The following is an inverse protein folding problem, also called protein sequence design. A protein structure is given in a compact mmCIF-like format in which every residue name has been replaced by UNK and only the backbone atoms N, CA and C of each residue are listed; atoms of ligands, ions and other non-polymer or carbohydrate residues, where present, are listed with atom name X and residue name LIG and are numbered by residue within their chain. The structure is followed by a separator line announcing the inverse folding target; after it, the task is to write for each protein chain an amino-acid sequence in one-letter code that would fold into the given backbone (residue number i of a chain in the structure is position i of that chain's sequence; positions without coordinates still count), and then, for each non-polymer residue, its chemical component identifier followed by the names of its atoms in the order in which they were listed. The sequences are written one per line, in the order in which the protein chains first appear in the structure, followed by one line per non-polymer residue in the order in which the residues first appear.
data_IF_520616771551
#
_entry.id   IF_520616771551
#
_cell.length_a   1.000
_cell.length_b   1.000
_cell.length_c   1.000
_cell.angle_alpha   90.00
_cell.angle_beta   90.00
_cell.angle_gamma   90.00
#
_symmetry.space_group_name_H-M   'P 1'
#
loop_
_entity.id
_entity.type
_entity.pdbx_description
1 polymer ?
#
# COMPACT_ATOMS: atom_id res chain seq x y z
N UNK A 1 16.51 39.78 -25.63
CA UNK A 1 16.40 38.10 -26.30
C UNK A 1 15.26 37.45 -25.17
N UNK A 2 13.81 37.41 -26.07
CA UNK A 2 13.06 36.77 -24.75
C UNK A 2 13.02 35.43 -24.94
N UNK A 3 13.55 34.75 -23.47
CA UNK A 3 13.27 33.39 -23.06
C UNK A 3 11.80 32.90 -23.94
N UNK A 4 11.73 31.47 -24.08
CA UNK A 4 11.17 31.15 -24.83
C UNK A 4 9.79 30.40 -23.34
N UNK A 5 8.47 30.68 -23.11
CA UNK A 5 8.09 30.40 -22.08
C UNK A 5 7.60 28.89 -21.44
N UNK A 6 8.27 27.90 -22.18
CA UNK A 6 8.40 26.82 -21.78
C UNK A 6 10.33 26.53 -21.09
N UNK A 7 10.92 27.04 -21.66
CA UNK A 7 12.26 27.14 -20.83
C UNK A 7 12.51 28.15 -20.01
N UNK A 8 11.22 29.20 -19.56
CA UNK A 8 11.26 30.09 -18.33
C UNK A 8 10.97 29.13 -17.11
N UNK A 9 9.38 27.96 -17.77
CA UNK A 9 9.23 27.39 -16.58
C UNK A 9 9.66 26.07 -16.29
N UNK A 10 10.76 25.78 -17.30
CA UNK A 10 12.09 24.43 -16.75
C UNK A 10 12.58 25.02 -16.16
N UNK A 11 13.06 26.70 -15.77
CA UNK A 11 14.53 26.95 -15.03
C UNK A 11 13.26 27.56 -13.82
N UNK A 12 12.51 27.81 -13.96
CA UNK A 12 11.82 28.09 -12.46
C UNK A 12 11.13 27.04 -11.90
N UNK A 13 10.69 25.95 -12.26
CA UNK A 13 10.40 24.86 -11.70
C UNK A 13 11.30 23.92 -10.95
N UNK A 14 12.79 24.20 -11.72
CA UNK A 14 13.93 23.11 -11.60
C UNK A 14 14.39 24.28 -10.01
N UNK A 15 14.83 25.35 -10.35
CA UNK A 15 14.93 26.28 -8.66
C UNK A 15 13.97 26.07 -7.75
N UNK A 16 13.03 25.85 -8.15
CA UNK A 16 11.73 25.90 -7.17
C UNK A 16 12.26 24.04 -6.34
N UNK A 17 12.62 23.45 -6.57
CA UNK A 17 12.73 21.95 -6.49
C UNK A 17 14.43 21.72 -5.87
N UNK A 18 15.37 22.66 -6.23
CA UNK A 18 16.52 22.59 -5.75
C UNK A 18 17.23 24.37 -5.99
N UNK A 19 16.93 25.01 -4.92
CA UNK A 19 17.06 26.10 -5.14
C UNK A 19 18.90 26.23 -4.79
N UNK A 20 19.42 25.62 -4.12
CA UNK A 20 20.87 25.42 -3.86
C UNK A 20 22.12 24.91 -5.23
N UNK A 21 21.19 23.95 -6.00
CA UNK A 21 21.89 23.56 -7.27
C UNK A 21 21.50 24.41 -8.63
N UNK A 22 20.25 25.00 -8.35
CA UNK A 22 20.29 25.25 -9.75
C UNK A 22 19.58 27.20 -9.61
N UNK A 23 20.46 28.01 -10.68
CA UNK A 23 19.84 29.43 -10.50
C UNK A 23 19.12 29.84 -11.02
N UNK A 24 17.96 30.90 -9.89
CA UNK A 24 16.52 31.65 -10.29
C UNK A 24 16.78 31.56 -11.64
N UNK A 25 15.71 31.72 -12.41
CA UNK A 25 15.76 32.89 -13.61
C UNK A 25 16.06 34.48 -13.41
N UNK A 26 16.13 34.75 -14.62
CA UNK A 26 17.02 36.49 -14.48
C UNK A 26 15.34 36.67 -14.37
N UNK A 27 15.51 38.66 -13.61
CA UNK A 27 14.22 39.51 -13.29
C UNK A 27 13.44 39.04 -12.78
N UNK A 28 13.29 37.36 -11.53
CA UNK A 28 12.64 37.75 -11.02
C UNK A 28 12.85 38.01 -9.63
N UNK A 29 12.29 39.09 -8.87
CA UNK A 29 12.57 39.37 -7.51
C UNK A 29 12.76 38.23 -6.14
N UNK A 30 13.95 38.19 -5.27
CA UNK A 30 13.77 36.72 -4.65
C UNK A 30 13.01 36.45 -3.48
N UNK A 31 11.80 37.55 -3.33
CA UNK A 31 11.55 37.64 -1.91
C UNK A 31 10.06 36.66 -3.05
N UNK A 32 9.49 36.85 -4.34
CA UNK A 32 8.56 36.03 -4.54
C UNK A 32 9.12 34.90 -4.55
N UNK A 33 10.52 34.47 -5.16
CA UNK A 33 10.79 33.25 -5.55
C UNK A 33 10.82 32.67 -3.88
N UNK A 34 11.05 32.84 -3.38
CA UNK A 34 10.83 32.45 -1.72
C UNK A 34 9.63 32.39 -1.05
N UNK A 35 8.24 32.84 -1.38
CA UNK A 35 7.12 32.58 -1.21
C UNK A 35 6.60 30.84 -2.45
N UNK A 36 7.41 30.97 -3.17
CA UNK A 36 6.87 30.09 -4.51
C UNK A 36 7.28 28.57 -3.74
N UNK A 37 8.96 28.24 -3.38
CA UNK A 37 9.99 27.71 -2.50
C UNK A 37 9.11 27.05 -1.57
N UNK A 38 8.26 27.72 -0.78
CA UNK A 38 7.93 27.35 0.58
C UNK A 38 6.82 26.96 0.03
N UNK A 39 5.81 27.13 -0.61
CA UNK A 39 4.64 26.30 -1.08
C UNK A 39 4.60 25.69 -1.50
N UNK A 40 6.13 25.51 -2.73
CA UNK A 40 6.11 24.02 -3.43
C UNK A 40 6.48 22.96 -2.10
N UNK A 41 7.06 23.29 -1.36
CA UNK A 41 8.07 22.34 -0.06
C UNK A 41 6.51 21.97 0.90
N UNK A 42 5.66 23.05 1.30
CA UNK A 42 5.05 22.86 2.15
C UNK A 42 3.97 21.81 2.00
N UNK A 43 3.10 21.96 0.32
CA UNK A 43 2.03 21.17 -0.03
C UNK A 43 2.34 20.26 -0.33
N UNK A 44 3.97 19.93 -0.95
CA UNK A 44 4.35 18.34 -0.78
C UNK A 44 4.60 17.94 0.38
N UNK A 45 5.15 18.25 1.31
CA UNK A 45 5.19 17.73 2.83
C UNK A 45 4.14 17.38 3.50
N UNK A 46 3.12 18.26 3.80
CA UNK A 46 2.11 18.11 4.12
C UNK A 46 1.30 16.77 3.70
N UNK A 47 1.04 17.02 2.02
CA UNK A 47 0.14 15.58 1.36
C UNK A 47 0.71 14.22 1.61
N UNK A 48 2.79 14.28 1.91
CA UNK A 48 3.53 13.06 1.93
C UNK A 48 3.13 12.55 3.68
N UNK A 49 3.16 13.48 4.71
CA UNK A 49 2.91 13.88 5.89
C UNK A 49 1.51 12.76 6.13
N UNK A 50 0.48 13.41 5.01
CA UNK A 50 -0.89 13.03 5.14
C UNK A 50 -1.34 11.81 4.76
N UNK A 51 -0.17 11.09 3.76
CA UNK A 51 -0.38 9.96 3.03
C UNK A 51 0.52 8.92 4.14
N UNK A 52 1.75 8.99 4.63
CA UNK A 52 2.33 8.44 5.74
C UNK A 52 2.20 8.97 7.04
N UNK A 53 1.25 8.69 7.77
CA UNK A 53 1.49 9.41 8.69
C UNK A 53 2.27 8.49 9.81
N UNK A 54 2.12 7.02 9.92
CA UNK A 54 2.65 5.99 10.98
C UNK A 54 4.51 6.61 10.58
N UNK A 55 5.27 6.27 9.49
CA UNK A 55 6.13 6.88 8.86
C UNK A 55 7.02 8.17 8.99
N UNK A 56 5.37 9.42 9.44
CA UNK A 56 5.77 10.86 9.54
C UNK A 56 6.37 10.93 11.12
N UNK A 57 5.72 10.08 11.81
CA UNK A 57 5.41 10.06 12.95
C UNK A 57 7.33 9.43 14.06
N UNK A 58 7.59 8.51 12.71
CA UNK A 58 8.66 7.79 13.61
C UNK A 58 9.98 9.18 13.26
N UNK A 59 9.97 10.04 12.30
CA UNK A 59 10.89 10.91 12.05
C UNK A 59 10.74 12.62 13.28
N UNK A 60 11.90 13.16 13.23
CA UNK A 60 11.90 14.36 13.92
C UNK A 60 11.87 15.46 12.64
N UNK A 61 11.49 16.56 13.16
CA UNK A 61 11.15 17.62 12.06
C UNK A 61 12.07 17.59 11.06
N UNK A 62 13.53 17.75 11.57
CA UNK A 62 14.78 18.04 10.70
C UNK A 62 14.81 16.70 9.77
N UNK A 63 14.76 15.93 10.30
CA UNK A 63 14.85 14.05 9.52
C UNK A 63 13.78 14.23 8.67
N UNK A 64 12.68 14.50 8.89
CA UNK A 64 11.97 14.63 7.71
C UNK A 64 11.52 15.70 6.77
N UNK A 65 12.07 16.61 7.01
CA UNK A 65 12.33 18.01 5.87
C UNK A 65 13.23 17.66 5.17
N UNK A 66 14.35 17.00 5.99
CA UNK A 66 15.45 16.10 5.11
C UNK A 66 15.29 15.39 3.86
N UNK A 67 14.32 14.05 4.26
CA UNK A 67 13.77 13.86 3.37
C UNK A 67 12.64 13.84 2.29
N UNK A 68 11.82 14.64 3.05
CA UNK A 68 11.16 15.87 1.70
C UNK A 68 11.80 16.42 0.67
N UNK A 69 12.73 17.09 0.88
CA UNK A 69 13.75 17.97 0.42
C UNK A 69 14.12 17.01 -0.44
N UNK A 70 14.87 15.65 -0.06
CA UNK A 70 15.66 14.63 -0.86
C UNK A 70 14.91 14.42 -1.98
N UNK A 71 13.36 14.12 -1.72
CA UNK A 71 12.67 13.34 -2.34
C UNK A 71 11.97 14.68 -3.73
N UNK A 72 11.57 15.85 -2.88
CA UNK A 72 11.01 17.23 -3.93
C UNK A 72 12.38 17.36 -5.34
N UNK A 73 13.78 17.33 -4.82
CA UNK A 73 14.72 17.21 -5.52
C UNK A 73 15.03 16.56 -6.59
N UNK A 74 14.47 15.03 -6.71
CA UNK A 74 14.84 13.63 -7.29
C UNK A 74 13.40 13.66 -8.01
N UNK A 75 12.37 13.83 -7.80
CA UNK A 75 10.94 14.23 -7.58
C UNK A 75 10.69 14.85 -8.98
N UNK A 76 10.99 14.02 -10.74
CA UNK A 76 10.16 14.75 -11.60
C UNK A 76 8.60 14.58 -11.63
N UNK A 77 7.23 15.22 -11.64
CA UNK A 77 6.01 14.79 -11.82
C UNK A 77 5.88 14.16 -12.65
N UNK A 78 6.06 12.94 -12.99
CA UNK A 78 5.90 12.22 -14.43
C UNK A 78 4.09 12.37 -14.96
N UNK A 79 3.66 12.44 -13.66
CA UNK A 79 1.85 12.87 -14.52
C UNK A 79 0.96 14.46 -13.27
N UNK A 80 0.39 14.94 -13.54
CA UNK A 80 -0.19 15.83 -13.14
C UNK A 80 -1.51 15.27 -12.53
N UNK A 81 -1.29 13.95 -11.95
CA UNK A 81 -2.42 13.32 -11.76
C UNK A 81 -1.83 13.40 -9.99
N UNK A 82 -2.05 13.95 -8.48
CA UNK A 82 -1.98 14.01 -7.51
C UNK A 82 -2.05 12.54 -7.19
N UNK A 83 -3.06 11.99 -6.76
CA UNK A 83 -3.17 10.65 -6.79
C UNK A 83 -1.77 9.77 -6.46
N UNK A 84 -1.33 9.95 -7.61
CA UNK A 84 -0.05 8.87 -7.83
C UNK A 84 1.48 9.33 -7.21
N UNK A 85 1.36 10.44 -6.36
CA UNK A 85 2.60 10.93 -6.10
C UNK A 85 2.59 10.21 -4.29
N UNK A 86 1.90 9.46 -3.97
CA UNK A 86 2.37 8.64 -2.95
C UNK A 86 3.25 7.33 -3.11
N UNK A 87 2.70 6.93 -4.32
CA UNK A 87 3.34 5.64 -4.85
C UNK A 87 4.86 5.78 -5.51
N UNK A 88 5.22 7.05 -5.75
CA UNK A 88 6.41 7.65 -6.36
C UNK A 88 7.59 7.77 -5.12
N UNK A 89 6.59 8.40 -3.83
CA UNK A 89 7.22 8.15 -2.76
C UNK A 89 7.81 6.79 -2.19
N UNK A 90 7.21 6.27 -1.82
CA UNK A 90 7.47 4.28 -2.17
C UNK A 90 8.41 4.39 -2.76
N UNK A 91 8.46 4.67 -4.23
CA UNK A 91 9.28 3.83 -5.37
C UNK A 91 10.55 4.82 -4.53
N UNK A 92 10.49 6.09 -4.52
CA UNK A 92 12.08 6.84 -3.65
C UNK A 92 12.34 5.92 -2.91
N UNK A 93 11.79 5.64 -1.57
CA UNK A 93 12.30 4.98 -0.38
C UNK A 93 12.76 3.58 -0.67
N UNK A 94 12.17 3.01 -1.69
CA UNK A 94 12.77 1.64 -2.27
C UNK A 94 14.20 2.21 -3.14
N UNK A 95 14.74 2.77 -3.36
CA UNK A 95 15.72 3.20 -4.22
C UNK A 95 16.98 4.02 -3.39
N UNK A 96 16.49 4.52 -1.83
CA UNK A 96 17.65 4.99 -1.12
C UNK A 96 18.12 3.90 -0.26
N UNK A 97 19.25 3.98 0.05
CA UNK A 97 20.59 3.27 0.87
C UNK A 97 19.41 2.99 2.39
N UNK A 98 19.36 1.92 2.27
CA UNK A 98 18.49 1.42 3.40
C UNK A 98 19.31 2.06 5.37
N UNK A 99 18.10 2.41 5.68
CA UNK A 99 18.80 3.42 6.67
C UNK A 99 19.24 2.50 7.90
N UNK A 100 19.87 2.01 8.89
CA UNK A 100 20.39 0.94 9.46
C UNK A 100 19.09 1.41 10.89
N UNK A 101 18.38 2.45 11.58
CA UNK A 101 17.53 2.81 12.50
C UNK A 101 16.27 2.86 12.00
N UNK A 102 16.22 2.26 11.08
CA UNK A 102 14.41 2.09 10.30
C UNK A 102 14.36 1.01 8.79
N UNK A 103 15.11 0.34 8.73
CA UNK A 103 15.55 -0.46 7.85
C UNK A 103 14.24 -1.15 7.39
N UNK A 104 12.83 -1.43 7.71
CA UNK A 104 11.34 -1.15 7.63
C UNK A 104 10.44 0.06 6.71
N UNK A 105 11.73 0.94 6.76
CA UNK A 105 11.01 2.70 6.36
C UNK A 105 10.25 2.27 4.84
N UNK A 106 10.84 1.64 4.01
CA UNK A 106 10.06 1.19 2.33
C UNK A 106 8.83 0.15 2.34
N UNK A 107 9.40 -1.16 3.43
CA UNK A 107 8.17 -1.72 3.07
C UNK A 107 6.77 -0.88 4.40
N UNK A 108 7.45 0.24 5.67
CA UNK A 108 6.43 0.57 6.10
C UNK A 108 5.44 0.78 5.51
N UNK A 109 6.26 2.40 4.09
CA UNK A 109 5.50 3.43 3.20
C UNK A 109 4.63 2.17 2.26
N UNK A 110 4.87 1.35 1.69
CA UNK A 110 4.27 0.81 0.88
C UNK A 110 3.17 0.13 1.16
N UNK A 111 2.83 -0.32 2.96
CA UNK A 111 2.03 -0.74 3.62
C UNK A 111 0.96 0.30 3.61
N UNK A 112 1.11 1.79 4.38
CA UNK A 112 0.65 2.50 4.41
C UNK A 112 -0.11 3.08 2.90
N UNK A 113 0.51 3.36 1.61
CA UNK A 113 0.36 3.50 0.90
C UNK A 113 -0.91 2.36 0.28
N UNK A 114 -0.69 1.03 0.67
CA UNK A 114 -1.94 -0.13 0.27
C UNK A 114 -3.08 0.15 0.90
N UNK A 115 -3.35 1.33 2.30
CA UNK A 115 -4.35 1.88 2.46
C UNK A 115 -5.19 2.43 1.60
N UNK A 116 -4.39 3.59 1.31
CA UNK A 116 -4.69 4.66 0.03
C UNK A 116 -5.50 3.76 -0.94
N UNK A 117 -4.36 2.74 -1.92
CA UNK A 117 -4.84 2.06 -2.78
C UNK A 117 -6.12 1.58 -2.81
N UNK A 118 -6.29 0.73 -1.52
CA UNK A 118 -7.65 0.19 -1.51
C UNK A 118 -8.87 0.87 -1.48
N UNK A 119 -8.40 2.17 -0.31
CA UNK A 119 -9.77 2.44 -0.09
C UNK A 119 -10.43 3.69 -1.70
N UNK A 120 -9.42 3.77 -2.39
CA UNK A 120 -9.92 5.11 -3.68
C UNK A 120 -10.07 3.47 -4.92
N UNK A 121 -9.47 2.50 -4.83
CA UNK A 121 -9.44 1.47 -6.10
C UNK A 121 -11.00 1.78 -6.72
N UNK A 122 -11.67 1.37 -7.56
CA UNK A 122 -12.82 1.48 -7.85
C UNK A 122 -13.34 -0.31 -7.67
N UNK A 123 -14.61 -0.58 -7.45
CA UNK A 123 -15.69 -1.64 -6.65
C UNK A 123 -15.82 -1.48 -7.87
N UNK A 124 -16.11 -2.93 -8.84
CA UNK A 124 -17.01 -3.36 -9.29
C UNK A 124 -18.21 -3.35 -8.58
N UNK A 125 -19.69 -2.92 -9.23
CA UNK A 125 -20.68 -3.54 -8.37
C UNK A 125 -21.04 -4.14 -7.92
N UNK A 126 -21.59 -4.29 -7.12
CA UNK A 126 -21.79 -5.90 -6.38
C UNK A 126 -22.53 -6.81 -7.34
N UNK A 127 -22.19 -8.18 -7.26
CA UNK A 127 -22.52 -9.03 -7.95
C UNK A 127 -23.97 -9.61 -7.44
N UNK A 128 -24.83 -9.47 -8.13
CA UNK A 128 -26.03 -9.55 -8.12
C UNK A 128 -27.11 -10.25 -7.36
N UNK A 129 -26.08 -11.66 -6.81
CA UNK A 129 -26.19 -13.01 -6.60
C UNK A 129 -25.62 -13.37 -5.26
N UNK A 130 -24.64 -12.84 -4.43
CA UNK A 130 -23.67 -13.10 -3.40
C UNK A 130 -24.75 -13.66 -2.67
N UNK A 131 -24.64 -14.77 -1.87
CA UNK A 131 -25.17 -15.58 -0.69
C UNK A 131 -24.63 -15.43 0.52
N UNK A 132 -24.85 -14.63 1.22
CA UNK A 132 -23.92 -14.11 2.31
C UNK A 132 -23.95 -15.28 3.46
N UNK A 133 -25.07 -16.13 3.49
CA UNK A 133 -25.00 -17.07 4.38
C UNK A 133 -24.75 -18.52 4.07
N UNK A 134 -24.01 -18.45 2.54
CA UNK A 134 -24.15 -19.57 1.74
C UNK A 134 -22.96 -20.36 2.55
N UNK A 135 -22.60 -21.77 2.05
CA UNK A 135 -22.10 -22.80 2.98
C UNK A 135 -20.45 -22.67 1.89
N UNK A 136 -19.30 -22.04 2.47
CA UNK A 136 -18.25 -22.27 2.42
C UNK A 136 -17.69 -23.07 1.45
N UNK A 137 -17.71 -24.35 1.68
CA UNK A 137 -16.72 -25.27 1.53
C UNK A 137 -17.86 -25.89 0.47
N UNK A 138 -19.45 -26.30 -0.05
CA UNK A 138 -19.62 -26.44 -1.12
C UNK A 138 -20.04 -25.39 -2.09
N UNK A 139 -20.30 -23.93 -1.46
CA UNK A 139 -20.85 -23.32 -2.58
C UNK A 139 -18.86 -22.42 -3.30
N UNK A 140 -18.97 -21.47 -3.73
CA UNK A 140 -18.26 -20.82 -4.29
C UNK A 140 -17.77 -19.39 -3.74
N UNK A 141 -16.82 -19.49 -2.79
CA UNK A 141 -16.75 -18.46 -1.72
C UNK A 141 -15.92 -17.32 -2.66
N UNK A 142 -17.21 -16.07 -2.52
CA UNK A 142 -16.36 -14.54 -2.59
C UNK A 142 -15.73 -13.72 -2.45
N UNK A 143 -14.58 -12.89 -2.81
CA UNK A 143 -13.70 -11.99 -2.20
C UNK A 143 -14.76 -10.63 -2.33
N UNK A 144 -13.99 -9.83 -1.27
CA UNK A 144 -14.40 -8.66 -1.57
C UNK A 144 -13.50 -7.75 -2.73
N UNK A 145 -14.20 -7.12 -3.46
CA UNK A 145 -13.99 -7.20 -4.82
C UNK A 145 -12.61 -5.88 -4.89
N UNK A 146 -12.07 -5.30 -3.98
CA UNK A 146 -10.89 -4.63 -3.93
C UNK A 146 -10.06 -5.33 -2.23
N UNK A 147 -9.13 -5.95 -2.88
CA UNK A 147 -8.21 -6.43 -1.93
C UNK A 147 -6.97 -6.33 -2.28
N UNK A 148 -5.50 -6.87 -1.88
CA UNK A 148 -4.17 -6.65 -2.27
C UNK A 148 -3.41 -7.22 -0.85
N UNK A 149 -2.99 -8.64 -1.26
CA UNK A 149 -1.81 -9.29 -0.77
C UNK A 149 -0.75 -9.02 -0.88
N UNK A 150 -0.17 -8.68 0.33
CA UNK A 150 1.51 -8.42 0.02
C UNK A 150 2.10 -9.14 1.92
N UNK A 151 3.48 -9.44 1.05
CA UNK A 151 4.36 -10.04 2.12
C UNK A 151 5.58 -8.71 2.53
N UNK A 152 5.98 -8.52 3.59
CA UNK A 152 6.75 -7.80 4.33
C UNK A 152 7.58 -8.98 5.21
N UNK A 153 8.51 -8.51 5.16
CA UNK A 153 10.28 -9.17 6.11
C UNK A 153 9.61 -8.31 7.20
N UNK A 154 9.14 -7.10 7.78
CA UNK A 154 9.43 -6.41 8.91
C UNK A 154 7.52 -6.78 9.16
N UNK A 155 7.10 -6.62 10.49
CA UNK A 155 5.64 -6.97 10.94
C UNK A 155 5.20 -5.42 10.63
N UNK A 156 5.28 -5.00 9.40
CA UNK A 156 4.86 -3.45 9.37
C UNK A 156 3.20 -2.73 9.83
N UNK A 157 2.52 -3.51 10.28
CA UNK A 157 1.02 -3.22 10.86
C UNK A 157 1.56 -2.95 12.44
N UNK A 158 2.34 -3.26 12.91
CA UNK A 158 2.61 -3.19 14.59
C UNK A 158 3.70 -2.04 14.66
N UNK A 159 3.85 -1.38 13.53
CA UNK A 159 5.25 -0.46 14.16
C UNK A 159 4.42 0.82 13.81
N UNK A 160 5.17 1.84 15.11
CA UNK A 160 4.98 2.59 15.66
C UNK A 160 6.07 3.05 16.41
N UNK A 161 5.87 4.35 17.13
CA UNK A 161 6.96 5.45 17.34
C UNK A 161 7.57 4.73 18.77
N UNK A 162 7.00 3.59 19.69
CA UNK A 162 7.16 2.71 20.78
C UNK A 162 7.36 1.00 20.27
N UNK A 163 7.10 0.86 18.76
CA UNK A 163 7.91 -0.34 18.33
C UNK A 163 8.84 -0.16 17.11
N UNK A 164 9.67 0.00 16.75
CA UNK A 164 10.66 0.29 15.76
C UNK A 164 11.85 -1.15 15.94
N UNK A 165 11.32 -2.31 15.07
CA UNK A 165 12.15 -3.68 14.97
C UNK A 165 13.38 -2.86 14.35
N UNK A 166 14.56 -3.89 14.42
CA UNK A 166 16.02 -3.42 14.03
C UNK A 166 15.67 -4.72 13.05
N UNK A 167 15.90 -5.84 13.57
CA UNK A 167 16.08 -7.02 12.58
C UNK A 167 14.29 -7.37 12.18
N UNK A 168 14.01 -7.58 11.11
CA UNK A 168 13.22 -8.83 10.69
C UNK A 168 12.69 -9.67 11.75
N UNK A 169 11.95 -10.19 11.92
CA UNK A 169 11.53 -11.99 12.42
C UNK A 169 11.79 -12.89 11.31
N UNK A 170 12.02 -14.18 11.94
CA UNK A 170 12.21 -15.25 11.04
C UNK A 170 11.52 -15.73 10.00
N UNK A 171 9.93 -15.29 10.33
CA UNK A 171 9.15 -15.68 9.37
C UNK A 171 8.83 -14.26 9.06
N UNK A 172 8.37 -14.05 7.73
CA UNK A 172 7.31 -12.72 6.90
C UNK A 172 6.24 -12.83 7.02
N UNK A 173 6.07 -11.47 7.26
CA UNK A 173 4.51 -10.87 7.55
C UNK A 173 3.95 -11.03 6.57
N UNK A 174 2.95 -11.66 6.42
CA UNK A 174 2.00 -11.77 5.65
C UNK A 174 0.03 -11.36 5.61
N UNK A 175 0.13 -9.85 4.50
CA UNK A 175 -1.33 -9.20 5.13
C UNK A 175 -1.78 -9.10 3.93
N UNK A 176 -3.24 -9.07 4.27
CA UNK A 176 -4.30 -8.37 3.23
C UNK A 176 -5.17 -7.57 3.47
N UNK A 177 -4.80 -6.24 2.56
CA UNK A 177 -5.66 -4.82 3.12
C UNK A 177 -6.66 -5.05 1.93
N UNK A 178 -7.68 -4.69 2.72
CA UNK A 178 -9.03 -4.78 1.39
C UNK A 178 -10.14 -3.69 2.24
N UNK A 179 -11.18 -3.40 0.91
CA UNK A 179 -12.25 -2.48 1.55
C UNK A 179 -13.57 -3.85 2.42
N UNK A 180 -14.31 -3.18 3.19
CA UNK A 180 -15.17 -4.31 3.54
C UNK A 180 -16.81 -3.58 2.96
N UNK A 181 -17.40 -4.01 3.54
CA UNK A 181 -18.54 -4.09 2.84
C UNK A 181 -19.46 -2.15 2.82
N UNK A 182 -18.99 -2.20 4.24
CA UNK A 182 -19.01 -0.68 5.26
C UNK A 182 -18.38 0.60 4.36
N UNK A 183 -17.27 -0.09 3.27
CA UNK A 183 -16.29 0.92 2.74
C UNK A 183 -15.29 1.34 3.68
N UNK A 184 -14.66 0.58 4.47
CA UNK A 184 -13.81 0.49 5.39
C UNK A 184 -12.42 -0.26 5.17
N UNK A 185 -11.26 0.59 5.37
CA UNK A 185 -10.08 0.08 4.80
C UNK A 185 -9.98 -1.12 6.51
N UNK A 186 -9.68 -2.11 5.72
CA UNK A 186 -9.00 -3.06 6.60
C UNK A 186 -8.23 -3.95 6.54
N UNK A 187 -7.26 -4.56 7.44
CA UNK A 187 -6.29 -5.50 7.10
C UNK A 187 -6.54 -6.97 8.11
N UNK A 188 -6.31 -8.35 7.45
CA UNK A 188 -5.58 -9.34 8.35
C UNK A 188 -4.40 -9.67 8.18
N UNK A 189 -3.45 -9.87 9.29
CA UNK A 189 -2.41 -11.00 9.02
C UNK A 189 -2.74 -12.83 8.32
N UNK A 190 -2.34 -13.25 7.75
CA UNK A 190 -2.50 -14.20 7.03
C UNK A 190 -1.18 -15.06 6.97
N UNK A 191 -1.45 -16.54 7.73
CA UNK A 191 -0.32 -17.25 7.69
C UNK A 191 -0.42 -17.96 6.09
N UNK A 192 0.62 -18.61 6.12
CA UNK A 192 1.33 -19.29 5.01
C UNK A 192 -0.10 -19.89 3.55
N UNK A 193 -0.57 -20.55 4.72
CA UNK A 193 -1.97 -21.53 4.00
C UNK A 193 -3.38 -20.69 3.61
N UNK A 194 -3.31 -19.93 4.91
CA UNK A 194 -4.38 -18.84 4.42
C UNK A 194 -4.34 -17.62 3.14
N UNK A 195 -3.02 -17.35 3.13
CA UNK A 195 -2.20 -16.48 2.07
C UNK A 195 -2.57 -17.37 0.33
N UNK A 196 -2.02 -18.77 1.18
CA UNK A 196 -2.36 -19.51 -0.14
C UNK A 196 -3.98 -19.63 -0.73
N UNK A 197 -4.56 -19.36 0.35
CA UNK A 197 -6.11 -19.98 -0.22
C UNK A 197 -6.16 -18.53 -0.74
N UNK A 198 -6.30 -17.33 -0.27
CA UNK A 198 -6.46 -16.13 -0.98
C UNK A 198 -6.21 -15.93 -2.16
N UNK A 199 -4.80 -16.46 -3.10
CA UNK A 199 -3.95 -16.50 -3.97
C UNK A 199 -5.10 -17.27 -4.89
N UNK A 200 -5.67 -18.47 -4.52
CA UNK A 200 -6.25 -19.95 -5.60
C UNK A 200 -7.57 -18.90 -5.58
N UNK A 201 -8.33 -18.46 -4.50
CA UNK A 201 -9.64 -17.68 -4.77
C UNK A 201 -9.59 -16.51 -5.44
N UNK A 202 -8.79 -15.57 -5.69
CA UNK A 202 -8.78 -14.69 -6.54
C UNK A 202 -8.59 -15.01 -8.14
N UNK A 203 -8.04 -16.28 -8.58
CA UNK A 203 -7.67 -16.73 -9.81
C UNK A 203 -9.20 -17.25 -10.45
N UNK A 204 -10.48 -16.85 -9.99
CA UNK A 204 -12.02 -17.05 -10.61
C UNK A 204 -11.66 -18.33 -11.34
N UNK A 205 -11.57 -19.57 -10.66
CA UNK A 205 -11.67 -20.65 -11.51
C UNK A 205 -13.01 -21.63 -11.48
N UNK A 206 -14.09 -20.63 -10.59
CA UNK A 206 -15.27 -21.34 -10.25
C UNK A 206 -15.54 -22.74 -9.59
N UNK A 207 -14.07 -22.90 -8.31
CA UNK A 207 -14.07 -24.18 -7.94
C UNK A 207 -15.06 -23.44 -6.81
N UNK A 208 -15.62 -25.02 -5.96
CA UNK A 208 -15.83 -24.99 -4.62
C UNK A 208 -14.72 -24.43 -3.46
N UNK A 209 -14.59 -24.28 -2.21
CA UNK A 209 -14.23 -23.56 -0.85
C UNK A 209 -13.53 -25.15 -0.56
N UNK A 210 -14.01 -26.32 -0.87
CA UNK A 210 -13.53 -27.25 -0.63
C UNK A 210 -12.80 -27.81 -2.11
N UNK A 211 -13.41 -27.51 -2.88
CA UNK A 211 -11.48 -28.38 -3.91
C UNK A 211 -10.61 -27.41 -3.98
N UNK A 212 -10.99 -26.11 -3.49
CA UNK A 212 -9.22 -24.83 -3.09
C UNK A 212 -8.35 -26.02 -2.30
N UNK A 213 -9.39 -26.19 -0.96
CA UNK A 213 -8.53 -26.69 0.58
C UNK A 213 -8.11 -28.42 -0.33
N UNK A 214 -8.94 -28.63 -0.60
CA UNK A 214 -8.26 -30.13 -1.52
C UNK A 214 -6.97 -30.16 -1.80
N UNK A 215 -6.71 -29.19 -2.76
CA UNK A 215 -5.74 -29.03 -3.72
C UNK A 215 -4.50 -28.26 -2.76
N UNK A 216 -4.80 -27.51 -1.73
CA UNK A 216 -3.62 -27.10 -0.59
C UNK A 216 -3.23 -28.28 -0.10
N UNK A 217 -4.15 -28.80 0.13
CA UNK A 217 -3.81 -30.32 1.06
C UNK A 217 -2.18 -31.08 0.22
N UNK A 218 -3.00 -31.19 -1.51
CA UNK A 218 -2.05 -31.92 -1.71
C UNK A 218 -0.93 -31.04 -1.98
N UNK A 219 -0.91 -30.03 -2.29
CA UNK A 219 0.51 -29.11 -2.60
C UNK A 219 0.81 -29.09 -1.05
N UNK A 220 0.67 -29.18 0.09
CA UNK A 220 1.12 -29.77 1.05
C UNK A 220 1.74 -31.14 1.24
N UNK A 221 1.33 -31.67 0.63
CA UNK A 221 1.33 -33.46 0.96
C UNK A 221 1.00 -33.91 2.03
N UNK A 222 -0.27 -32.94 2.90
CA UNK A 222 -0.74 -33.37 3.79
C UNK A 222 -1.27 -34.97 4.33
N UNK A 223 -1.01 -35.83 5.55
CA UNK A 223 -1.64 -36.62 5.03
C UNK A 223 -2.70 -36.98 5.27
N UNK A 224 -3.46 -36.15 6.41
CA UNK A 224 -4.84 -35.71 6.49
C UNK A 224 -5.43 -34.49 6.06
N UNK A 225 -6.20 -35.02 4.94
CA UNK A 225 -6.48 -33.57 3.95
C UNK A 225 -7.67 -33.42 4.56
N UNK A 226 -8.12 -33.82 5.41
CA UNK A 226 -9.44 -33.31 6.16
C UNK A 226 -9.00 -32.44 7.29
N UNK A 227 -8.03 -32.66 8.01
CA UNK A 227 -7.53 -31.42 8.74
C UNK A 227 -7.05 -30.22 8.32
N UNK A 228 -7.03 -30.15 7.20
CA UNK A 228 -6.44 -29.01 6.29
C UNK A 228 -7.68 -28.36 5.70
N UNK A 229 -9.00 -29.00 5.28
CA UNK A 229 -10.15 -28.99 4.95
C UNK A 229 -10.82 -27.89 6.40
N UNK A 230 -10.69 -28.66 7.24
CA UNK A 230 -11.39 -27.82 8.79
C UNK A 230 -10.55 -26.52 9.22
N UNK A 231 -9.45 -26.84 9.27
CA UNK A 231 -8.34 -25.36 9.46
C UNK A 231 -8.90 -24.55 8.49
N UNK A 232 -8.92 -24.67 7.04
CA UNK A 232 -9.63 -24.15 6.46
C UNK A 232 -10.74 -23.75 6.24
N UNK A 233 -11.77 -24.13 6.26
CA UNK A 233 -13.09 -23.87 6.84
C UNK A 233 -12.72 -22.21 7.86
N UNK A 234 -12.52 -22.84 8.76
CA UNK A 234 -12.06 -21.55 9.69
C UNK A 234 -11.54 -20.05 9.85
N UNK A 235 -10.16 -20.63 9.30
CA UNK A 235 -10.37 -18.97 7.88
C UNK A 235 -11.02 -18.46 7.16
N UNK A 236 -11.74 -19.32 6.79
CA UNK A 236 -12.53 -19.07 5.78
C UNK A 236 -14.07 -18.30 6.25
N UNK A 237 -14.03 -18.86 7.25
CA UNK A 237 -15.10 -17.81 8.22
C UNK A 237 -14.71 -17.04 8.80
N UNK A 238 -13.49 -16.50 9.19
CA UNK A 238 -12.66 -15.58 10.19
C UNK A 238 -12.31 -14.26 8.94
N UNK A 239 -12.27 -14.82 7.72
CA UNK A 239 -12.61 -14.04 6.69
C UNK A 239 -13.63 -13.71 6.10
N UNK A 240 -14.61 -14.23 6.39
CA UNK A 240 -16.41 -13.88 6.38
C UNK A 240 -16.50 -12.79 7.06
N UNK A 241 -16.36 -12.77 8.73
CA UNK A 241 -16.74 -12.24 9.58
C UNK A 241 -15.72 -10.80 9.35
N UNK A 242 -14.34 -10.66 9.10
CA UNK A 242 -13.66 -9.58 8.88
C UNK A 242 -14.29 -8.75 7.38
N UNK A 243 -15.24 -9.43 6.51
CA UNK A 243 -15.61 -8.53 5.39
C UNK A 243 -14.61 -9.31 4.24
N UNK A 244 -13.69 -9.68 4.38
CA UNK A 244 -13.36 -10.72 3.35
C UNK A 244 -13.47 -11.42 2.36
N UNK A 245 -14.44 -11.76 2.90
CA UNK A 245 -14.97 -12.92 1.80
C UNK A 245 -16.69 -12.88 2.11
N UNK A 246 -17.44 -12.18 1.41
CA UNK A 246 -18.77 -12.11 1.36
C UNK A 246 -19.79 -12.91 1.23
N UNK A 247 -19.26 -14.22 1.23
CA UNK A 247 -20.32 -15.09 1.14
C UNK A 247 -19.76 -16.31 0.08
N UNK A 248 -21.07 -16.67 -0.76
CA UNK A 248 -20.95 -17.32 -2.18
C UNK A 248 -21.59 -16.93 -3.35
N UNK A 249 -21.21 -17.04 -4.40
CA UNK A 249 -21.90 -17.24 -5.28
C UNK A 249 -23.06 -18.24 -5.46
N UNK A 250 -23.63 -18.13 -6.38
CA UNK A 250 -24.84 -18.91 -6.63
C UNK A 250 -23.75 -20.01 -7.65
N UNK A 251 -24.26 -21.28 -8.08
CA UNK A 251 -23.91 -22.69 -8.75
C UNK A 251 -23.82 -21.87 -10.81
#
# INVERSE_FOLDING_TARGET
MTERLRELQRRFTAHLRDPEGRAPPAGLPEQRLEVYRELVFNNLESFIATSFPVLRSLHDERQWNVLIREFLRRHHAHTPLFPRLPLEFVSFLREQPVDPERPFRYELAHYEWLEIEVANAPAPPPADSVDAAGDLLRGRPCLAPVHRLASYRFPVHTIGPERQPREPPPVPTCLVVFRDPELEVRFLELNPVSARLLERLAGDSGLSGRAHLLAIAEELQHPDPEVVIRGGLEILERMRRAGLVLGTRPP
#
